data_IF_792656518403
#
_entry.id   IF_792656518403
#
_cell.length_a   1.000
_cell.length_b   1.000
_cell.length_c   1.000
_cell.angle_alpha   90.00
_cell.angle_beta   90.00
_cell.angle_gamma   90.00
#
_symmetry.space_group_name_H-M   'P 1'
#
loop_
_entity.id
_entity.type
_entity.pdbx_description
1 polymer ?
#
# COMPACT_ATOMS: atom_id res chain seq x y z
N UNK A 1 -42.59 10.52 -25.03
CA UNK A 1 -42.03 9.24 -24.83
C UNK A 1 -41.10 8.92 -23.19
N UNK A 2 -41.27 8.17 -22.92
CA UNK A 2 -40.75 7.75 -21.43
C UNK A 2 -39.26 7.26 -21.43
N UNK A 3 -38.58 8.05 -21.22
CA UNK A 3 -37.01 7.79 -20.84
C UNK A 3 -36.85 7.38 -19.52
N UNK A 4 -36.75 5.79 -19.08
CA UNK A 4 -36.33 5.49 -18.01
C UNK A 4 -34.91 4.66 -18.29
N UNK A 5 -33.96 5.31 -17.97
CA UNK A 5 -32.94 4.97 -18.02
C UNK A 5 -32.50 4.29 -16.88
N UNK A 6 -32.24 3.44 -16.71
CA UNK A 6 -32.02 2.09 -15.66
C UNK A 6 -31.04 2.43 -15.03
N UNK A 7 -30.98 2.08 -13.84
CA UNK A 7 -30.20 1.72 -12.69
C UNK A 7 -28.75 1.09 -13.52
N UNK A 8 -27.80 1.80 -13.77
CA UNK A 8 -26.66 1.57 -14.02
C UNK A 8 -25.65 1.54 -12.81
N UNK A 9 -25.32 0.84 -12.08
CA UNK A 9 -24.59 1.35 -11.23
C UNK A 9 -23.29 1.71 -10.67
N UNK A 10 -23.45 2.91 -9.55
CA UNK A 10 -22.87 3.61 -9.26
C UNK A 10 -21.52 3.25 -8.63
N UNK A 11 -21.03 3.06 -9.78
CA UNK A 11 -19.58 2.52 -9.19
C UNK A 11 -18.82 3.72 -8.57
N UNK A 12 -19.38 3.08 -7.07
CA UNK A 12 -18.43 4.68 -6.15
C UNK A 12 -16.97 4.30 -6.99
N UNK A 13 -16.36 5.40 -7.11
CA UNK A 13 -14.82 5.27 -7.09
C UNK A 13 -14.06 5.07 -5.83
N UNK A 14 -13.76 4.10 -6.03
CA UNK A 14 -12.58 3.60 -5.12
C UNK A 14 -11.22 4.62 -5.02
N UNK A 15 -11.39 5.58 -4.54
CA UNK A 15 -10.64 6.40 -4.36
C UNK A 15 -9.02 5.65 -3.98
N UNK A 16 -8.22 5.78 -5.10
CA UNK A 16 -6.91 5.20 -4.50
C UNK A 16 -6.15 3.82 -6.04
N UNK A 17 -7.55 3.18 -6.79
CA UNK A 17 -6.95 1.66 -7.35
C UNK A 17 -6.43 2.82 -8.90
N UNK A 18 -6.74 3.80 -8.84
CA UNK A 18 -5.96 4.61 -9.99
C UNK A 18 -4.92 5.23 -9.84
N UNK A 19 -4.38 5.85 -8.28
CA UNK A 19 -3.27 6.23 -7.72
C UNK A 19 -2.35 5.33 -7.53
N UNK A 20 -1.05 5.54 -7.57
CA UNK A 20 -0.01 4.52 -6.99
C UNK A 20 -0.26 4.55 -5.53
N UNK A 21 -0.93 5.37 -4.90
CA UNK A 21 -1.38 5.50 -3.64
C UNK A 21 -1.07 3.97 -2.33
N UNK A 22 -2.15 3.29 -3.29
CA UNK A 22 -2.19 1.81 -2.40
C UNK A 22 -0.81 1.51 -2.53
N UNK A 23 -0.13 1.41 -3.04
CA UNK A 23 1.12 0.76 -3.34
C UNK A 23 2.25 1.52 -2.97
N UNK A 24 1.93 2.70 -2.37
CA UNK A 24 3.09 3.53 -1.43
C UNK A 24 2.77 3.49 -0.36
N UNK A 25 1.81 2.93 0.03
CA UNK A 25 0.83 2.94 1.44
C UNK A 25 1.27 1.52 1.72
N UNK A 26 1.19 0.73 0.68
CA UNK A 26 1.47 -0.93 1.71
C UNK A 26 3.28 -0.95 1.78
N UNK A 27 3.92 0.12 0.24
CA UNK A 27 5.35 0.34 0.97
C UNK A 27 5.88 0.38 1.99
N UNK A 28 5.19 1.81 2.47
CA UNK A 28 5.09 2.26 4.07
C UNK A 28 5.19 1.80 4.83
N UNK A 29 3.83 0.84 4.98
CA UNK A 29 3.33 -0.05 6.01
C UNK A 29 4.53 -1.29 6.27
N UNK A 30 4.92 -1.66 5.27
CA UNK A 30 6.07 -2.72 5.45
C UNK A 30 7.64 -2.30 6.13
N UNK A 31 8.32 -0.77 5.76
CA UNK A 31 9.07 -0.24 6.13
C UNK A 31 8.73 -0.21 7.79
N UNK A 32 7.67 0.36 8.14
CA UNK A 32 7.43 0.61 9.29
C UNK A 32 7.25 -0.61 10.47
N UNK A 33 6.87 -2.04 9.79
CA UNK A 33 6.51 -3.38 10.03
C UNK A 33 8.09 -3.79 10.70
N UNK A 34 9.38 -3.69 9.36
CA UNK A 34 10.76 -3.52 10.07
C UNK A 34 11.49 -2.91 10.73
N UNK A 35 10.74 -1.35 11.39
CA UNK A 35 11.53 -0.36 12.27
C UNK A 35 10.91 -0.82 13.41
N UNK A 36 9.68 -0.59 13.71
CA UNK A 36 8.79 -0.69 14.76
C UNK A 36 9.53 -1.65 15.77
N UNK A 37 9.34 -3.01 15.77
CA UNK A 37 10.21 -4.01 16.47
C UNK A 37 11.33 -4.16 16.79
N UNK A 38 12.25 -3.13 15.92
CA UNK A 38 13.69 -2.52 16.49
C UNK A 38 13.63 -1.84 17.17
N UNK A 39 13.11 -0.50 17.16
CA UNK A 39 12.94 0.40 17.69
C UNK A 39 12.07 0.78 19.57
N UNK A 40 10.95 -0.57 19.21
CA UNK A 40 10.45 -0.92 20.43
C UNK A 40 10.96 -1.99 21.63
N UNK A 41 11.80 -2.57 20.97
CA UNK A 41 12.50 -3.82 21.67
C UNK A 41 11.38 -5.19 21.61
N UNK A 42 10.22 -4.82 21.34
CA UNK A 42 9.38 -5.92 21.95
C UNK A 42 9.44 -7.24 21.46
N UNK A 43 9.77 -7.44 19.92
CA UNK A 43 10.28 -8.56 19.42
C UNK A 43 11.12 -8.58 18.58
N UNK A 44 12.65 -9.26 18.71
CA UNK A 44 13.63 -9.54 17.97
C UNK A 44 13.51 -10.17 16.55
N UNK A 45 13.44 -9.13 15.13
CA UNK A 45 13.51 -9.73 13.99
C UNK A 45 14.42 -9.76 13.53
N UNK A 46 14.83 -11.17 12.92
CA UNK A 46 16.04 -11.52 12.32
C UNK A 46 16.98 -10.43 11.33
N UNK A 47 18.06 -9.97 11.17
CA UNK A 47 18.47 -8.66 10.36
C UNK A 47 18.02 -8.98 9.05
N UNK A 48 17.89 -10.26 8.52
CA UNK A 48 17.90 -10.84 7.15
C UNK A 48 16.61 -10.45 6.90
N UNK A 49 15.35 -10.95 7.47
CA UNK A 49 13.97 -10.23 7.95
C UNK A 49 13.72 -8.53 7.37
N UNK A 50 14.14 -8.18 8.43
CA UNK A 50 14.34 -6.75 8.12
C UNK A 50 14.88 -6.04 7.23
N UNK A 51 15.86 -6.47 6.44
CA UNK A 51 16.62 -5.79 5.25
C UNK A 51 15.30 -6.47 3.91
N UNK A 52 14.75 -7.24 4.17
CA UNK A 52 13.63 -7.54 3.39
C UNK A 52 12.51 -6.79 3.31
N UNK A 53 11.54 -7.00 4.18
CA UNK A 53 10.93 -5.61 4.50
C UNK A 53 10.93 -4.11 4.47
N UNK A 54 12.24 -3.63 4.72
CA UNK A 54 12.42 -2.42 3.85
C UNK A 54 12.92 -1.95 2.36
N UNK A 55 13.70 -3.13 2.38
CA UNK A 55 13.85 -3.12 0.87
C UNK A 55 12.98 -3.33 -0.14
N UNK A 56 12.18 -4.17 0.60
CA UNK A 56 10.85 -4.40 -0.32
C UNK A 56 9.91 -3.23 -0.35
N UNK A 57 9.18 -2.78 0.83
CA UNK A 57 8.68 -1.74 0.94
C UNK A 57 9.53 -0.54 0.43
N UNK A 58 10.60 -0.15 0.20
CA UNK A 58 11.33 0.95 -0.80
C UNK A 58 10.82 0.55 -2.12
N UNK A 59 10.94 -0.70 -2.89
CA UNK A 59 10.70 -0.79 -4.11
C UNK A 59 9.45 -0.79 -4.33
N UNK A 60 8.77 -1.19 -3.18
CA UNK A 60 6.82 -0.50 -3.34
C UNK A 60 6.46 0.98 -3.76
N UNK A 61 7.33 1.60 -3.08
CA UNK A 61 7.50 2.85 -3.04
C UNK A 61 7.68 3.72 -4.39
N UNK A 62 8.95 3.33 -4.82
CA UNK A 62 9.60 3.42 -6.00
C UNK A 62 8.27 2.98 -7.10
N UNK A 63 7.79 2.06 -7.30
CA UNK A 63 7.01 1.08 -8.37
C UNK A 63 5.44 2.37 -8.43
N UNK A 64 5.51 2.67 -7.03
CA UNK A 64 4.36 3.33 -7.06
C UNK A 64 4.20 4.78 -6.87
N UNK A 65 5.70 5.70 -7.06
CA UNK A 65 5.71 6.22 -7.91
C UNK A 65 5.99 7.12 -9.45
N UNK A 66 6.92 5.77 -10.20
CA UNK A 66 7.53 5.21 -11.29
C UNK A 66 5.91 5.48 -12.29
N UNK A 67 4.54 5.24 -11.30
CA UNK A 67 3.15 4.48 -12.32
C UNK A 67 2.68 5.67 -12.39
#
# INVERSE_FOLDING_TARGET
MNDRDVSGSTTCPVFGVRSGGPIIGLGILLILFGLIPLVIGAVSLPIPVIVVFIGFGVFLIWTGLTK
#
